data_IF_646325257436
#
_entry.id   IF_646325257436
#
_cell.length_a   1.000
_cell.length_b   1.000
_cell.length_c   1.000
_cell.angle_alpha   90.00
_cell.angle_beta   90.00
_cell.angle_gamma   90.00
#
_symmetry.space_group_name_H-M   'P 1'
#
loop_
_entity.id
_entity.type
_entity.pdbx_description
1 polymer ?
#
# COMPACT_ATOMS: atom_id res chain seq x y z
N UNK A 1 7.67 4.48 -14.21
CA UNK A 1 7.64 5.93 -13.51
C UNK A 1 7.43 6.67 -14.34
N UNK A 2 6.91 6.31 -15.53
CA UNK A 2 6.18 7.11 -16.86
C UNK A 2 4.42 7.54 -16.25
N UNK A 3 4.21 6.93 -15.19
CA UNK A 3 2.70 6.88 -14.86
C UNK A 3 2.33 8.15 -14.12
N UNK A 4 3.29 8.31 -13.56
CA UNK A 4 3.51 9.54 -12.47
C UNK A 4 4.22 10.74 -13.27
N UNK A 5 4.51 10.78 -14.53
CA UNK A 5 4.60 12.34 -14.68
C UNK A 5 3.82 12.92 -14.81
N UNK A 6 4.03 14.14 -15.29
CA UNK A 6 2.74 15.91 -15.23
C UNK A 6 2.09 15.38 -16.15
N UNK A 7 0.65 15.76 -16.51
CA UNK A 7 -0.20 15.66 -17.53
C UNK A 7 -0.94 14.23 -17.98
N UNK A 8 -0.22 12.93 -17.33
CA UNK A 8 -0.86 11.69 -17.27
C UNK A 8 -2.36 11.36 -16.31
N UNK A 9 -2.25 12.64 -16.25
CA UNK A 9 -3.62 12.16 -15.30
C UNK A 9 -3.41 11.83 -13.48
N UNK A 10 -4.84 11.74 -12.38
CA UNK A 10 -3.69 11.76 -11.20
C UNK A 10 -3.55 10.38 -10.71
N UNK A 11 -1.95 10.54 -9.71
CA UNK A 11 -1.43 9.79 -9.20
C UNK A 11 -0.41 10.09 -7.90
N UNK A 12 -0.45 9.06 -7.85
CA UNK A 12 0.49 8.40 -6.00
C UNK A 12 2.04 8.03 -6.50
N UNK A 13 3.02 9.32 -6.16
CA UNK A 13 3.88 8.91 -6.48
C UNK A 13 4.51 8.53 -4.81
N UNK A 14 4.27 6.92 -4.60
CA UNK A 14 4.43 6.27 -3.25
C UNK A 14 5.99 5.73 -3.07
N UNK A 15 6.37 6.73 -1.50
CA UNK A 15 8.02 6.03 -1.13
C UNK A 15 7.38 5.10 -0.31
N UNK A 16 7.91 3.51 -0.59
CA UNK A 16 7.62 2.93 0.32
C UNK A 16 9.31 2.10 1.49
N UNK A 17 9.01 2.14 2.21
CA UNK A 17 10.58 2.01 3.42
C UNK A 17 9.90 1.16 4.28
N UNK A 18 11.55 0.56 4.95
CA UNK A 18 11.04 -0.70 5.78
C UNK A 18 10.90 -1.76 4.75
N UNK A 19 11.41 -2.27 3.50
CA UNK A 19 11.24 -3.89 3.45
C UNK A 19 12.95 -4.43 3.49
N UNK A 20 12.40 -5.29 4.29
CA UNK A 20 13.73 -6.53 4.95
C UNK A 20 15.02 -6.87 4.19
N UNK A 21 14.18 -6.83 2.76
CA UNK A 21 14.81 -7.67 2.27
C UNK A 21 14.85 -7.78 0.15
N UNK A 22 15.49 -7.87 -0.26
CA UNK A 22 14.65 -7.77 -1.49
C UNK A 22 13.70 -8.76 -2.54
N UNK A 23 13.70 -10.25 -1.65
CA UNK A 23 13.28 -11.33 -1.61
C UNK A 23 11.80 -11.33 -1.53
N UNK A 24 11.22 -12.50 -2.43
CA UNK A 24 9.99 -12.34 -2.92
C UNK A 24 8.84 -10.99 -3.75
N UNK A 25 8.06 -10.33 -2.87
CA UNK A 25 7.17 -9.53 -3.94
C UNK A 25 6.74 -8.40 -3.34
N UNK A 26 6.43 -7.44 -4.04
CA UNK A 26 6.02 -6.31 -3.20
C UNK A 26 4.74 -6.09 -4.20
N UNK A 27 3.47 -6.01 -3.32
CA UNK A 27 2.11 -5.56 -3.65
C UNK A 27 1.22 -4.38 -3.02
N UNK A 28 1.33 -3.23 -3.94
CA UNK A 28 0.58 -2.08 -3.31
C UNK A 28 -1.12 -2.33 -4.11
N UNK A 29 -1.99 -2.17 -2.80
CA UNK A 29 -2.80 -2.07 -3.67
C UNK A 29 -4.06 -0.50 -3.35
N UNK A 30 -4.77 -0.60 -4.10
CA UNK A 30 -5.36 0.86 -4.10
C UNK A 30 -6.78 0.84 -4.33
N UNK A 31 -7.30 0.98 -2.99
CA UNK A 31 -8.67 1.12 -2.38
C UNK A 31 -9.77 2.52 -2.41
N UNK A 32 -10.94 2.53 -2.72
CA UNK A 32 -11.54 3.94 -2.74
C UNK A 32 -11.66 3.69 -1.38
N UNK A 33 -11.85 5.09 -0.58
CA UNK A 33 -11.80 5.09 1.11
C UNK A 33 -13.27 4.99 1.63
N UNK A 34 -13.60 3.82 1.63
CA UNK A 34 -14.96 3.00 1.74
C UNK A 34 -14.85 1.79 2.72
N UNK A 35 -15.49 1.59 4.00
CA UNK A 35 -15.45 0.78 4.55
C UNK A 35 -15.48 -0.98 3.86
N UNK A 36 -16.66 -0.71 2.58
CA UNK A 36 -17.37 -1.56 1.95
C UNK A 36 -16.31 -2.29 0.84
N UNK A 37 -14.97 -1.81 0.48
CA UNK A 37 -14.63 -2.09 0.02
C UNK A 37 -12.28 -2.24 0.28
N UNK A 38 -12.09 -1.71 1.74
CA UNK A 38 -11.11 -1.53 2.53
C UNK A 38 -10.52 -2.82 2.68
N UNK A 39 -9.32 -3.39 2.15
CA UNK A 39 -9.09 -4.90 2.34
C UNK A 39 -9.47 -5.94 2.03
N UNK A 40 -11.03 -5.42 1.16
CA UNK A 40 -11.55 -7.42 0.63
C UNK A 40 -11.14 -7.29 -0.27
N UNK A 41 -11.05 -8.79 -0.90
CA UNK A 41 -10.53 -9.20 -2.24
C UNK A 41 -11.33 -8.61 -3.22
N UNK A 42 -10.73 -8.69 -3.92
CA UNK A 42 -11.29 -8.04 -5.43
C UNK A 42 -11.83 -6.97 -5.23
N UNK A 43 -12.03 -5.80 -4.35
CA UNK A 43 -12.43 -4.45 -4.24
C UNK A 43 -11.22 -3.52 -4.20
N UNK A 44 -9.86 -3.92 -4.74
CA UNK A 44 -8.96 -2.84 -5.17
C UNK A 44 -9.12 -2.35 -6.64
N UNK A 45 -9.20 -1.25 -6.65
CA UNK A 45 -8.88 -0.69 -7.89
C UNK A 45 -7.64 -0.56 -8.74
N UNK A 46 -7.09 -0.98 -8.17
CA UNK A 46 -5.84 -1.30 -8.28
C UNK A 46 -4.33 -1.71 -7.98
N UNK A 47 -4.01 -2.79 -8.12
CA UNK A 47 -2.69 -3.70 -7.66
C UNK A 47 -1.13 -3.78 -8.97
N UNK A 48 -0.07 -3.09 -7.96
CA UNK A 48 1.22 -3.30 -8.47
C UNK A 48 1.89 -4.16 -7.88
N UNK A 49 2.32 -5.29 -8.93
CA UNK A 49 3.34 -5.80 -8.53
C UNK A 49 4.81 -5.59 -8.70
N UNK A 50 5.47 -5.44 -8.22
CA UNK A 50 6.55 -4.78 -8.44
C UNK A 50 7.88 -5.91 -7.31
N UNK A 51 8.61 -5.98 -7.89
CA UNK A 51 10.14 -6.78 -6.78
C UNK A 51 10.62 -5.77 -6.38
N UNK A 52 10.50 -6.13 -4.71
CA UNK A 52 11.02 -5.46 -3.74
C UNK A 52 12.66 -4.93 -3.74
N UNK A 53 12.84 -3.58 -2.99
CA UNK A 53 14.20 -3.30 -2.97
C UNK A 53 14.64 -3.28 -1.45
N UNK A 54 15.17 -4.00 -0.91
CA UNK A 54 15.46 -3.71 0.46
C UNK A 54 15.94 -1.95 0.72
N UNK A 55 15.42 -1.81 2.35
CA UNK A 55 15.39 -0.36 2.74
C UNK A 55 14.07 0.16 1.94
N UNK A 56 13.90 1.00 0.99
CA UNK A 56 13.06 2.05 0.17
C UNK A 56 13.07 1.64 -1.18
N UNK A 57 12.24 1.88 -1.75
CA UNK A 57 11.77 2.52 -3.10
C UNK A 57 10.25 2.79 -3.35
N UNK A 58 10.54 3.36 -4.38
CA UNK A 58 9.50 4.29 -5.29
C UNK A 58 8.87 3.73 -5.87
N UNK A 59 7.44 3.91 -6.14
CA UNK A 59 6.55 2.82 -7.23
C UNK A 59 5.16 4.44 -7.65
N UNK A 60 5.28 4.14 -8.70
CA UNK A 60 4.06 4.91 -8.85
C UNK A 60 2.51 4.23 -9.51
N UNK A 61 1.91 4.86 -8.52
CA UNK A 61 0.12 4.84 -8.03
C UNK A 61 -0.53 5.18 -9.31
N UNK A 62 -1.00 5.38 -10.09
CA UNK A 62 -2.38 5.84 -11.07
C UNK A 62 -3.58 5.81 -10.34
N UNK A 63 -4.65 6.78 -10.21
CA UNK A 63 -5.57 6.22 -9.67
C UNK A 63 -6.31 7.25 -10.74
N UNK A 64 -8.03 6.75 -10.85
CA UNK A 64 -8.37 6.78 -12.23
C UNK A 64 -9.45 8.29 -12.21
N UNK A 65 -9.39 9.22 -10.70
CA UNK A 65 -9.76 10.29 -10.90
C UNK A 65 -9.41 11.07 -9.25
N UNK A 66 -9.54 12.34 -9.37
CA UNK A 66 -9.62 13.06 -8.26
C UNK A 66 -10.69 12.75 -6.95
N UNK A 67 -10.24 12.04 -5.64
CA UNK A 67 -11.02 11.74 -4.96
C UNK A 67 -10.43 11.23 -3.34
N UNK A 68 -10.64 10.77 -2.55
CA UNK A 68 -10.34 9.51 -1.38
C UNK A 68 -10.04 8.17 -1.90
N UNK A 69 -8.92 7.96 -1.55
CA UNK A 69 -8.50 6.98 -1.73
C UNK A 69 -7.53 5.79 -0.26
N UNK A 70 -7.50 5.03 0.04
CA UNK A 70 -6.93 4.25 1.47
C UNK A 70 -5.26 2.80 -0.05
N UNK A 71 -4.33 3.49 0.79
CA UNK A 71 -3.09 2.40 -0.01
C UNK A 71 -2.76 1.37 1.17
N UNK A 72 -3.10 0.03 0.86
CA UNK A 72 -2.08 -1.00 1.75
C UNK A 72 -0.98 -1.43 0.44
N UNK A 73 -0.37 -1.76 1.77
CA UNK A 73 1.05 -2.36 0.81
C UNK A 73 1.58 -3.87 1.67
N UNK A 74 1.86 -4.59 1.11
CA UNK A 74 2.26 -6.10 1.61
C UNK A 74 3.49 -6.12 0.79
N UNK A 75 5.03 -6.73 1.09
CA UNK A 75 6.06 -7.61 1.52
C UNK A 75 5.88 -8.41 1.65
N UNK A 76 5.68 -9.31 0.16
CA UNK A 76 5.38 -10.74 0.67
C UNK A 76 6.63 -11.33 0.70
N UNK A 77 7.66 -11.54 1.63
CA UNK A 77 8.98 -12.25 1.98
C UNK A 77 9.30 -13.48 1.61
N UNK A 78 8.10 -14.47 1.65
CA UNK A 78 8.56 -15.98 1.44
C UNK A 78 8.46 -16.17 -0.56
N UNK A 79 7.65 -15.26 -0.90
CA UNK A 79 6.96 -15.13 -2.25
C UNK A 79 6.20 -16.23 -3.08
N UNK A 80 5.70 -16.56 -1.56
CA UNK A 80 4.08 -17.29 -2.06
C UNK A 80 3.13 -16.44 -2.38
N UNK A 81 2.86 -15.39 -2.18
CA UNK A 81 2.28 -14.85 -2.89
C UNK A 81 0.33 -14.90 -1.89
N UNK A 82 0.42 -15.40 -1.06
CA UNK A 82 -0.79 -15.38 -0.15
C UNK A 82 -0.09 -14.16 1.18
N UNK A 83 -1.28 -14.28 1.71
CA UNK A 83 -0.73 -12.75 3.16
C UNK A 83 -0.23 -13.68 4.58
N UNK A 84 1.02 -13.90 4.59
CA UNK A 84 1.19 -14.51 5.87
C UNK A 84 1.71 -13.84 7.14
N UNK A 85 0.95 -13.07 7.71
CA UNK A 85 0.49 -12.37 8.74
C UNK A 85 2.45 -12.48 9.91
N UNK A 86 3.08 -13.21 9.95
CA UNK A 86 4.32 -13.76 10.53
C UNK A 86 5.56 -13.67 9.69
N UNK A 87 5.57 -13.49 8.96
CA UNK A 87 6.28 -13.17 7.87
C UNK A 87 6.72 -12.25 6.85
N UNK A 88 5.16 -11.63 6.39
CA UNK A 88 5.24 -10.58 5.56
C UNK A 88 5.15 -9.35 6.06
N UNK A 89 5.51 -8.17 5.81
CA UNK A 89 5.33 -6.80 6.20
C UNK A 89 4.25 -6.09 5.61
N UNK A 90 3.79 -5.51 6.65
CA UNK A 90 2.17 -5.07 6.05
C UNK A 90 2.56 -3.33 6.06
N UNK A 91 1.87 -2.16 5.18
CA UNK A 91 1.80 -0.90 5.46
C UNK A 91 1.05 -0.34 5.05
N UNK A 92 0.21 0.75 5.75
CA UNK A 92 -0.77 1.50 4.71
C UNK A 92 -0.69 3.14 4.56
N UNK A 93 -1.30 3.94 4.17
CA UNK A 93 -1.66 5.39 3.93
C UNK A 93 -1.71 5.96 5.28
N UNK A 94 -1.12 6.91 5.67
CA UNK A 94 -0.89 7.90 6.59
C UNK A 94 -0.10 6.89 7.93
N UNK A 95 0.16 5.72 8.00
CA UNK A 95 1.09 4.54 8.59
C UNK A 95 0.31 4.93 10.06
N UNK A 96 -1.12 4.67 9.99
CA UNK A 96 -2.03 4.16 11.67
C UNK A 96 -0.83 2.99 11.99
N UNK A 97 -0.92 2.92 13.34
CA UNK A 97 -0.57 1.58 14.32
C UNK A 97 -1.64 0.48 13.66
N UNK A 98 -1.51 -0.70 13.29
CA UNK A 98 -1.90 -1.63 13.18
C UNK A 98 -1.68 -2.45 14.32
N UNK A 99 -3.20 -2.47 14.60
CA UNK A 99 -3.46 -3.54 16.15
C UNK A 99 -3.33 -4.86 15.87
N UNK A 100 -3.54 -5.54 17.08
CA UNK A 100 -3.43 -7.22 17.78
C UNK A 100 -4.35 -7.40 18.63
N UNK A 101 -4.88 -8.25 18.46
CA UNK A 101 -6.08 -8.74 19.19
C UNK A 101 -6.07 -10.60 19.39
N UNK A 102 -5.62 -11.05 20.66
CA UNK A 102 -5.00 -12.28 20.65
C UNK A 102 -3.98 -12.40 19.55
N UNK A 103 -3.04 -11.89 19.15
CA UNK A 103 -2.24 -12.18 18.51
C UNK A 103 -2.12 -12.38 16.92
N UNK A 104 -3.60 -12.13 16.63
CA UNK A 104 -4.25 -11.92 15.09
C UNK A 104 -4.55 -10.75 14.83
N UNK A 105 -3.42 -9.69 13.67
CA UNK A 105 -3.35 -8.28 13.17
C UNK A 105 -4.43 -7.51 13.28
N UNK A 106 -4.73 -6.40 13.85
CA UNK A 106 -6.39 -6.01 13.08
C UNK A 106 -6.03 -4.63 12.30
N UNK A 107 -6.21 -4.63 11.00
CA UNK A 107 -5.92 -3.62 10.03
C UNK A 107 -7.08 -2.17 11.02
N UNK A 108 -6.06 -1.44 10.77
CA UNK A 108 -6.89 0.12 11.28
C UNK A 108 -8.47 0.26 10.42
N UNK A 109 -9.32 0.96 10.78
CA UNK A 109 -10.06 1.62 9.69
C UNK A 109 -9.74 2.08 8.43
N UNK A 110 -10.56 2.66 7.74
CA UNK A 110 -10.33 2.93 5.97
C UNK A 110 -10.21 4.38 6.48
N UNK A 111 -10.84 5.02 7.64
CA UNK A 111 -11.23 6.45 8.03
C UNK A 111 -9.30 6.30 8.52
N UNK A 112 -8.60 6.34 9.36
CA UNK A 112 -7.10 5.99 9.64
C UNK A 112 -6.74 6.14 8.26
N UNK A 113 -6.49 5.50 7.46
CA UNK A 113 -5.90 5.12 5.80
C UNK A 113 -6.01 6.42 5.17
N UNK A 114 -7.49 6.78 4.67
CA UNK A 114 -8.17 7.95 3.81
C UNK A 114 -6.78 8.84 3.54
N UNK A 115 -6.99 8.93 2.53
CA UNK A 115 -5.90 10.55 1.83
C UNK A 115 -6.85 10.74 1.22
N UNK A 116 -6.62 12.42 0.73
CA UNK A 116 -7.31 12.97 -0.67
C UNK A 116 -6.40 12.86 -1.94
N UNK A 117 -6.39 12.89 -3.41
CA UNK A 117 -5.42 13.09 -4.41
C UNK A 117 -6.24 13.63 -5.06
N UNK A 118 -5.91 14.70 -5.57
CA UNK A 118 -6.49 16.13 -6.45
C UNK A 118 -5.87 15.70 -8.00
N UNK A 119 -6.02 16.82 -9.02
CA UNK A 119 -6.10 15.94 -10.55
C UNK A 119 -4.53 15.88 -10.93
N UNK A 120 -3.68 16.23 -9.70
CA UNK A 120 -2.18 15.59 -10.66
C UNK A 120 -1.46 14.39 -9.44
N UNK A 121 0.21 14.71 -9.23
CA UNK A 121 0.76 13.42 -8.36
C UNK A 121 0.98 13.55 -7.17
N UNK A 122 0.35 13.25 -6.34
CA UNK A 122 0.46 13.44 -5.14
C UNK A 122 1.77 12.58 -4.55
N UNK A 123 2.49 13.45 -3.71
CA UNK A 123 3.56 12.72 -2.98
C UNK A 123 3.07 11.53 -1.83
N UNK A 124 3.32 10.42 -1.37
CA UNK A 124 2.91 9.91 0.00
C UNK A 124 3.85 9.10 0.20
N UNK A 125 4.23 8.68 1.71
CA UNK A 125 5.28 7.46 1.90
C UNK A 125 4.77 6.98 2.96
N UNK A 126 4.92 5.46 3.02
CA UNK A 126 4.34 4.18 3.57
C UNK A 126 5.60 3.79 4.29
N UNK A 127 5.18 3.43 5.99
CA UNK A 127 6.35 2.40 5.82
C UNK A 127 5.77 0.96 6.22
N UNK A 128 6.57 0.03 5.84
CA UNK A 128 6.34 -1.67 6.58
C UNK A 128 6.96 -2.06 7.55
N UNK A 129 5.89 -2.78 8.13
CA UNK A 129 6.15 -3.12 9.31
C UNK A 129 6.15 -4.74 9.44
N UNK A 130 6.80 -5.25 10.19
CA UNK A 130 7.16 -6.85 10.42
C UNK A 130 6.40 -7.19 11.59
N UNK A 131 6.12 -8.09 12.19
CA UNK A 131 5.74 -8.89 13.38
C UNK A 131 7.50 -8.94 13.68
N UNK A 132 7.90 -9.07 14.78
CA UNK A 132 8.92 -9.07 15.94
C UNK A 132 8.89 -10.66 15.97
#
# INVERSE_FOLDING_TARGET
>A
MSKCSAGNGPAVRLRVSGLKSSSGNLFVRTYHAKSGDWLKSKRYLTRIDARPRKGSMTVCVPVPRAGNYAIAVQHDANGNREMDFSKDGAGMSNNPKIGSFLGIPRPPSVQKASFSVGNGVKPLAITVRYRD
#
